data_IF_015900371794
#
_entry.id   IF_015900371794
#
_cell.length_a   1.000
_cell.length_b   1.000
_cell.length_c   1.000
_cell.angle_alpha   90.00
_cell.angle_beta   90.00
_cell.angle_gamma   90.00
#
_symmetry.space_group_name_H-M   'P 1'
#
loop_
_entity.id
_entity.type
_entity.pdbx_description
1 polymer ?
#
# COMPACT_ATOMS: atom_id res chain seq x y z
N UNK A 1 -1.49 -12.09 -30.70
CA UNK A 1 -1.46 -12.43 -29.28
C UNK A 1 -0.65 -11.72 -28.53
N UNK A 2 -0.24 -11.04 -28.10
CA UNK A 2 0.98 -10.67 -26.77
C UNK A 2 0.63 -11.59 -25.68
N UNK A 3 1.38 -12.60 -25.01
CA UNK A 3 1.66 -13.58 -24.10
C UNK A 3 1.91 -12.09 -22.68
N UNK A 4 0.84 -11.84 -22.27
CA UNK A 4 1.15 -11.58 -20.86
C UNK A 4 2.07 -12.49 -19.96
N UNK A 5 3.01 -13.12 -19.49
CA UNK A 5 3.13 -13.97 -18.59
C UNK A 5 2.68 -13.62 -16.80
N UNK A 6 2.16 -13.97 -16.56
CA UNK A 6 1.01 -14.93 -15.40
C UNK A 6 1.97 -14.82 -14.14
N UNK A 7 2.98 -15.00 -13.87
CA UNK A 7 4.13 -15.43 -13.40
C UNK A 7 5.60 -14.70 -13.04
N UNK A 8 5.12 -14.14 -12.30
CA UNK A 8 6.10 -13.37 -11.35
C UNK A 8 5.92 -12.33 -10.52
N UNK A 9 5.94 -13.22 -9.05
CA UNK A 9 6.50 -13.06 -7.89
C UNK A 9 5.37 -11.70 -7.09
N UNK A 10 4.82 -11.60 -6.42
CA UNK A 10 3.56 -10.99 -5.76
C UNK A 10 4.49 -10.92 -4.13
N UNK A 11 5.65 -11.28 -3.88
CA UNK A 11 6.49 -10.67 -2.58
C UNK A 11 5.64 -8.86 -2.29
N UNK A 12 5.49 -8.30 -3.26
CA UNK A 12 5.34 -6.83 -2.94
C UNK A 12 3.61 -6.91 -2.55
N UNK A 13 3.77 -5.82 -1.71
CA UNK A 13 2.15 -5.53 -1.27
C UNK A 13 1.83 -4.49 -2.49
N UNK A 14 1.82 -4.95 -3.62
CA UNK A 14 1.65 -3.86 -4.80
C UNK A 14 0.27 -4.27 -5.22
N UNK A 15 -0.72 -3.10 -5.33
CA UNK A 15 -1.49 -3.31 -5.77
C UNK A 15 -2.02 -3.07 -7.47
N UNK A 16 -1.76 -3.92 -8.67
CA UNK A 16 -2.07 -3.32 -9.48
C UNK A 16 -2.97 -3.69 -10.66
N UNK A 17 -3.92 -2.92 -11.28
CA UNK A 17 -5.46 -2.71 -11.57
C UNK A 17 -5.26 -2.65 -13.08
N UNK A 18 -5.74 -3.71 -13.84
CA UNK A 18 -5.51 -3.66 -15.11
C UNK A 18 -6.31 -2.73 -15.99
N UNK A 19 -7.48 -1.92 -15.24
CA UNK A 19 -8.22 -0.77 -15.60
C UNK A 19 -8.41 -0.12 -14.84
N UNK A 20 -8.06 1.20 -14.69
CA UNK A 20 -7.93 2.25 -13.97
C UNK A 20 -8.49 3.39 -14.90
N UNK A 21 -9.55 4.28 -14.18
CA UNK A 21 -9.64 4.04 -12.51
C UNK A 21 -10.75 3.05 -11.86
N UNK A 22 -11.66 2.78 -12.96
CA UNK A 22 -12.81 1.67 -12.32
C UNK A 22 -12.31 0.31 -11.04
N UNK A 23 -11.40 -0.44 -11.46
CA UNK A 23 -10.62 -1.05 -10.65
C UNK A 23 -10.29 -1.02 -9.19
N UNK A 24 -9.60 0.76 -9.61
CA UNK A 24 -9.03 1.28 -8.11
C UNK A 24 -10.56 1.51 -7.17
N UNK A 25 -11.85 2.24 -7.88
CA UNK A 25 -12.74 2.49 -6.97
C UNK A 25 -13.48 1.33 -6.36
N UNK A 26 -13.81 0.29 -7.30
CA UNK A 26 -14.43 -0.91 -7.18
C UNK A 26 -13.45 -1.45 -5.70
N UNK A 27 -12.25 -0.82 -5.45
CA UNK A 27 -11.58 -1.97 -4.60
C UNK A 27 -11.74 -0.71 -3.45
N UNK A 28 -11.65 0.47 -3.76
CA UNK A 28 -11.98 1.33 -2.15
C UNK A 28 -13.73 1.07 -1.64
N UNK A 29 -14.20 0.67 -2.74
CA UNK A 29 -15.97 0.99 -2.40
C UNK A 29 -16.46 -0.56 -1.67
N UNK A 30 -15.51 -1.98 -1.83
CA UNK A 30 -15.94 -2.98 -1.59
C UNK A 30 -14.77 -3.42 -1.00
N UNK A 31 -13.81 -3.30 -1.29
CA UNK A 31 -12.89 -4.34 -0.29
C UNK A 31 -12.52 -3.51 1.49
N UNK A 32 -12.40 -1.83 1.00
CA UNK A 32 -11.50 -1.19 2.02
C UNK A 32 -12.24 -1.76 3.99
N UNK A 33 -13.82 -1.13 3.01
CA UNK A 33 -14.46 -1.44 4.29
C UNK A 33 -14.32 -2.42 4.86
N UNK A 34 -14.73 -4.11 4.90
CA UNK A 34 -14.12 -4.80 4.82
C UNK A 34 -13.02 -5.71 5.86
N UNK A 35 -11.77 -5.08 5.22
CA UNK A 35 -10.43 -4.88 5.99
C UNK A 35 -10.75 -3.78 7.36
N UNK A 36 -11.52 -3.08 7.23
CA UNK A 36 -11.75 -1.95 8.44
C UNK A 36 -12.38 -2.59 9.31
N UNK A 37 -13.91 -3.60 8.80
CA UNK A 37 -14.45 -3.82 9.75
C UNK A 37 -13.80 -5.28 10.65
N UNK A 38 -12.82 -5.99 10.25
CA UNK A 38 -12.04 -7.13 10.75
C UNK A 38 -11.03 -6.29 11.29
N UNK A 39 -10.51 -4.97 10.99
CA UNK A 39 -9.49 -4.45 12.19
C UNK A 39 -8.02 -4.43 11.41
N UNK A 40 -7.96 -4.96 10.32
CA UNK A 40 -6.52 -5.56 9.92
C UNK A 40 -6.65 -4.24 9.10
N UNK A 41 -6.81 -3.34 8.71
CA UNK A 41 -6.93 -1.92 8.16
C UNK A 41 -7.42 -0.78 8.68
N UNK A 42 -6.42 0.21 8.80
CA UNK A 42 -6.47 1.67 9.57
C UNK A 42 -7.94 2.46 8.86
N UNK A 43 -8.57 3.26 9.81
CA UNK A 43 -9.48 4.02 9.42
C UNK A 43 -9.02 5.66 9.01
N UNK A 44 -8.33 5.52 9.89
CA UNK A 44 -7.46 6.91 10.49
C UNK A 44 -5.68 6.79 9.48
N UNK A 45 -4.76 8.02 9.82
CA UNK A 45 -3.72 8.45 9.83
C UNK A 45 -3.46 9.13 10.85
N UNK A 46 -2.28 8.69 11.17
CA UNK A 46 -2.36 9.82 12.90
C UNK A 46 -0.93 10.01 12.70
N UNK A 47 0.06 9.60 11.63
CA UNK A 47 1.54 10.52 11.90
C UNK A 47 0.91 11.19 10.62
N UNK A 48 2.31 12.24 10.82
CA UNK A 48 1.98 13.33 10.04
C UNK A 48 3.40 13.05 8.81
N UNK A 49 4.08 12.17 8.53
CA UNK A 49 4.75 11.85 7.95
C UNK A 49 4.25 10.28 7.02
N UNK A 50 4.92 10.10 5.91
CA UNK A 50 4.26 8.71 5.47
C UNK A 50 5.12 7.44 6.32
N UNK A 51 6.77 7.85 6.74
CA UNK A 51 7.37 7.07 7.76
C UNK A 51 6.49 6.83 9.12
N UNK A 52 6.05 7.76 9.63
CA UNK A 52 5.29 7.56 10.45
C UNK A 52 3.95 6.60 10.75
N UNK A 53 3.04 6.52 9.48
CA UNK A 53 2.45 6.14 8.76
C UNK A 53 2.51 4.57 8.60
N UNK A 54 4.14 3.88 8.43
CA UNK A 54 4.41 2.70 8.21
C UNK A 54 5.13 2.27 8.96
N UNK A 55 5.66 2.73 10.45
CA UNK A 55 5.82 2.59 11.43
C UNK A 55 7.30 2.32 11.44
N UNK A 56 7.83 3.14 10.48
CA UNK A 56 9.34 3.07 10.33
C UNK A 56 10.50 4.06 11.36
N UNK A 57 11.43 3.60 11.69
CA UNK A 57 12.08 4.71 11.94
C UNK A 57 12.84 5.41 11.14
N UNK A 58 13.51 6.73 12.07
CA UNK A 58 14.03 8.13 11.18
C UNK A 58 15.37 7.26 11.22
N UNK A 59 15.97 7.28 9.46
CA UNK A 59 17.54 7.29 9.51
C UNK A 59 18.77 8.25 9.87
N UNK A 60 19.34 8.17 10.97
CA UNK A 60 20.43 8.97 11.37
C UNK A 60 20.90 9.45 10.21
N UNK A 61 21.26 10.62 9.98
CA UNK A 61 22.12 11.44 8.70
C UNK A 61 23.46 11.18 8.40
N UNK A 62 24.11 10.34 7.72
CA UNK A 62 25.02 9.68 7.80
C UNK A 62 26.25 10.45 7.46
N UNK A 63 26.15 12.34 7.43
CA UNK A 63 27.39 12.89 7.11
C UNK A 63 27.40 13.97 8.17
N UNK A 64 26.30 13.72 9.20
CA UNK A 64 26.27 14.24 10.64
C UNK A 64 25.53 13.80 11.76
N UNK A 65 26.36 12.71 11.48
CA UNK A 65 26.50 11.88 13.12
C UNK A 65 27.02 12.32 14.09
N UNK A 66 26.50 13.01 15.18
CA UNK A 66 27.16 13.53 16.56
C UNK A 66 27.90 12.46 17.31
#
# INVERSE_FOLDING_TARGET
MPNFGLEEELEHNEIVFPFLPEGFDDFVDKVVPGLQKHGIFRKEYEGKTLRENLGLSRPVNRFFEN
#
